data_IF_019838885609
#
_entry.id   IF_019838885609
#
_cell.length_a   1.000
_cell.length_b   1.000
_cell.length_c   1.000
_cell.angle_alpha   90.00
_cell.angle_beta   90.00
_cell.angle_gamma   90.00
#
_symmetry.space_group_name_H-M   'P 1'
#
loop_
_entity.id
_entity.type
_entity.pdbx_description
1 polymer ?
#
# COMPACT_ATOMS: atom_id res chain seq x y z
N UNK A 1 65.50 3.20 9.27
CA UNK A 1 66.10 4.74 10.02
C UNK A 1 65.39 5.65 9.28
N UNK A 2 65.16 6.97 9.83
CA UNK A 2 64.67 8.10 9.23
C UNK A 2 63.40 8.40 9.85
N UNK A 3 62.76 8.87 11.09
CA UNK A 3 61.74 9.12 11.34
C UNK A 3 61.98 10.39 10.88
N UNK A 4 60.82 11.28 10.53
CA UNK A 4 60.62 13.14 10.05
C UNK A 4 58.96 13.15 10.41
N UNK A 5 58.98 13.67 11.46
CA UNK A 5 57.68 14.64 12.11
C UNK A 5 57.77 15.93 11.39
N UNK A 6 56.47 16.44 11.18
CA UNK A 6 56.43 17.73 11.63
C UNK A 6 54.63 18.57 10.91
N UNK A 7 54.14 18.90 11.96
CA UNK A 7 53.71 20.17 12.12
C UNK A 7 51.94 20.87 11.73
N UNK A 8 50.90 20.90 12.29
CA UNK A 8 49.81 21.64 12.40
C UNK A 8 50.47 23.19 11.68
N UNK A 9 49.60 23.32 10.94
CA UNK A 9 49.25 24.86 10.90
C UNK A 9 48.26 25.21 10.70
N UNK A 10 47.71 25.62 12.07
CA UNK A 10 45.75 26.40 11.61
C UNK A 10 46.30 28.15 11.08
N UNK A 11 45.50 28.09 10.08
CA UNK A 11 44.75 29.04 9.66
C UNK A 11 43.76 29.80 9.66
N UNK A 12 43.45 30.69 10.35
CA UNK A 12 41.99 31.12 10.77
C UNK A 12 42.27 32.41 9.42
N UNK A 13 41.17 32.67 8.35
CA UNK A 13 41.15 33.59 7.64
C UNK A 13 39.46 34.33 8.44
N UNK A 14 39.31 35.32 9.16
CA UNK A 14 38.35 35.66 8.90
C UNK A 14 38.36 36.82 7.75
N UNK A 15 37.49 37.28 7.17
CA UNK A 15 36.58 37.79 6.05
C UNK A 15 35.53 38.56 6.44
N UNK A 16 35.74 40.08 7.09
CA UNK A 16 34.60 40.51 6.97
C UNK A 16 34.06 41.15 5.68
N UNK A 17 33.12 41.29 5.22
CA UNK A 17 32.73 41.71 4.31
C UNK A 17 30.85 42.77 4.47
N UNK A 18 30.77 43.66 4.90
CA UNK A 18 30.15 44.55 5.27
C UNK A 18 29.50 44.94 3.56
N UNK A 19 28.06 44.77 3.38
CA UNK A 19 27.35 44.92 1.93
C UNK A 19 26.15 45.22 2.30
N UNK A 20 25.42 46.12 2.71
CA UNK A 20 24.22 46.64 2.30
C UNK A 20 23.44 46.18 1.03
N UNK A 21 22.33 45.58 0.83
CA UNK A 21 21.46 45.83 -0.20
C UNK A 21 20.43 45.06 0.30
N UNK A 22 19.25 46.07 0.61
CA UNK A 22 17.69 45.83 0.84
C UNK A 22 17.02 45.14 0.26
N UNK A 23 16.72 43.98 -0.29
CA UNK A 23 16.02 43.27 -1.30
C UNK A 23 14.74 42.72 -0.12
N UNK A 24 13.66 42.96 -0.39
CA UNK A 24 12.33 42.10 0.05
C UNK A 24 11.96 40.92 -0.03
N UNK A 25 12.46 39.85 1.06
CA UNK A 25 11.81 38.46 0.89
C UNK A 25 11.07 38.83 1.87
N UNK A 26 9.66 38.32 1.56
CA UNK A 26 8.91 38.13 2.59
C UNK A 26 9.46 37.19 3.74
N UNK A 27 9.92 37.05 4.72
CA UNK A 27 9.47 36.00 5.54
C UNK A 27 8.81 35.52 5.72
N UNK A 28 8.95 34.08 5.16
CA UNK A 28 8.20 32.88 5.55
C UNK A 28 8.95 32.66 7.10
N UNK A 29 7.67 32.86 8.65
CA UNK A 29 8.27 32.80 9.47
C UNK A 29 8.38 31.30 10.18
N UNK A 30 9.67 30.55 9.87
CA UNK A 30 9.51 29.56 9.93
C UNK A 30 9.66 30.15 11.70
N UNK A 31 8.99 28.74 12.23
CA UNK A 31 9.18 28.43 13.70
C UNK A 31 10.79 28.01 14.30
N UNK A 32 11.54 29.00 14.59
CA UNK A 32 12.97 28.82 15.22
C UNK A 32 12.71 28.58 16.79
N UNK A 33 12.67 26.62 16.16
CA UNK A 33 12.81 26.04 17.62
C UNK A 33 14.28 26.10 18.05
N UNK A 34 14.79 26.64 18.78
CA UNK A 34 16.04 26.92 19.18
C UNK A 34 16.45 26.26 20.27
N UNK A 35 15.72 25.45 20.78
CA UNK A 35 16.54 24.05 21.60
C UNK A 35 15.89 22.61 21.19
N UNK A 36 16.93 21.96 21.79
CA UNK A 36 16.56 20.60 21.12
C UNK A 36 14.96 19.56 21.89
N UNK A 37 15.37 20.74 23.68
CA UNK A 37 14.00 20.00 24.12
C UNK A 37 12.98 20.69 24.08
N UNK A 38 12.70 21.75 23.48
CA UNK A 38 11.30 22.19 22.53
C UNK A 38 10.66 20.98 21.49
N UNK A 39 12.03 20.82 20.49
CA UNK A 39 11.41 19.53 19.50
C UNK A 39 11.61 18.53 20.56
N UNK A 40 11.76 18.06 21.58
CA UNK A 40 11.57 16.04 22.00
C UNK A 40 10.19 16.53 22.45
N UNK A 41 9.88 17.55 23.22
CA UNK A 41 8.48 18.15 23.97
C UNK A 41 7.43 17.70 22.83
N UNK A 42 7.20 18.43 21.22
CA UNK A 42 6.90 18.43 20.66
C UNK A 42 6.27 17.36 19.84
N UNK A 43 7.79 16.63 20.01
CA UNK A 43 7.95 15.13 19.12
C UNK A 43 6.91 14.20 20.18
N UNK A 44 6.93 14.59 21.12
CA UNK A 44 5.83 13.49 22.15
C UNK A 44 4.52 13.83 22.15
N UNK A 45 4.22 14.98 22.14
CA UNK A 45 2.81 15.47 21.64
C UNK A 45 1.99 14.58 20.71
N UNK A 46 2.64 14.72 19.45
CA UNK A 46 2.26 13.95 18.45
C UNK A 46 2.75 12.70 17.85
N UNK A 47 3.33 12.06 19.31
CA UNK A 47 3.35 10.49 19.23
C UNK A 47 2.07 9.90 19.70
N UNK A 48 1.75 9.06 19.35
CA UNK A 48 0.04 8.09 19.32
C UNK A 48 0.98 6.62 19.67
N UNK A 49 0.26 6.48 20.95
CA UNK A 49 1.22 5.13 21.54
C UNK A 49 -0.32 3.77 21.54
N UNK A 50 -0.19 2.72 21.78
CA UNK A 50 -0.72 2.02 21.64
C UNK A 50 -2.63 1.86 22.45
N UNK A 51 -2.04 2.64 23.90
CA UNK A 51 -3.24 2.16 24.17
C UNK A 51 -4.32 3.45 23.40
N UNK A 52 -3.86 4.60 23.39
CA UNK A 52 -4.37 5.81 22.25
C UNK A 52 -4.95 4.91 21.08
N UNK A 53 -4.10 3.96 20.48
CA UNK A 53 -4.40 3.28 19.15
C UNK A 53 -5.54 2.30 19.15
N UNK A 54 -5.49 1.35 20.54
CA UNK A 54 -6.40 0.43 20.69
C UNK A 54 -7.74 1.35 21.33
N UNK A 55 -7.85 2.50 22.02
CA UNK A 55 -9.14 2.76 22.25
C UNK A 55 -9.47 3.57 21.06
N UNK A 56 -8.92 3.94 19.85
CA UNK A 56 -9.32 4.74 18.86
C UNK A 56 -10.35 3.18 18.10
N UNK A 57 -9.26 2.23 17.51
CA UNK A 57 -9.38 1.09 17.00
C UNK A 57 -10.77 0.76 17.36
N UNK A 58 -11.27 0.54 18.57
CA UNK A 58 -12.15 0.01 19.26
C UNK A 58 -13.22 0.65 19.60
N UNK A 59 -13.27 2.55 18.90
CA UNK A 59 -14.32 2.92 18.81
C UNK A 59 -14.49 2.91 17.48
N UNK A 60 -13.98 2.75 15.99
CA UNK A 60 -14.23 2.76 14.84
C UNK A 60 -15.33 1.63 14.54
N UNK A 61 -15.73 0.68 15.54
CA UNK A 61 -16.66 -0.66 14.52
C UNK A 61 -18.11 -0.48 15.73
N UNK A 62 -17.91 0.47 16.69
CA UNK A 62 -19.14 0.49 17.99
C UNK A 62 -20.12 1.04 17.50
N UNK A 63 -20.01 2.46 16.10
CA UNK A 63 -21.28 2.48 15.96
C UNK A 63 -21.55 1.67 14.40
N UNK A 64 -23.04 1.64 14.52
CA UNK A 64 -23.85 0.67 13.88
C UNK A 64 -24.12 1.27 12.45
N UNK A 65 -22.51 1.72 11.56
CA UNK A 65 -22.47 1.28 10.04
C UNK A 65 -22.31 0.09 9.77
N UNK A 66 -23.26 -0.14 8.84
CA UNK A 66 -23.97 -1.61 8.10
C UNK A 66 -23.21 -1.27 7.00
N UNK A 67 -22.13 -1.25 6.85
CA UNK A 67 -21.21 -1.51 5.88
C UNK A 67 -20.20 -2.09 6.57
N UNK A 68 -19.84 -2.49 7.98
CA UNK A 68 -18.71 -3.22 8.36
C UNK A 68 -19.30 -4.47 9.31
N UNK A 69 -20.36 -4.24 9.20
CA UNK A 69 -21.19 -5.31 9.93
C UNK A 69 -21.49 -6.62 8.94
N UNK A 70 -21.10 -7.61 9.02
CA UNK A 70 -21.61 -8.95 8.55
C UNK A 70 -23.15 -9.14 9.41
N UNK A 71 -24.16 -8.57 9.12
CA UNK A 71 -25.23 -8.63 10.23
C UNK A 71 -25.62 -8.42 11.67
N UNK A 72 -24.79 -7.18 11.74
CA UNK A 72 -25.15 -6.33 13.04
C UNK A 72 -23.94 -6.32 14.24
N UNK A 73 -23.42 -7.11 13.96
CA UNK A 73 -22.06 -7.88 15.06
C UNK A 73 -21.08 -7.08 14.96
N UNK A 74 -21.01 -6.34 15.95
CA UNK A 74 -19.46 -5.33 16.47
C UNK A 74 -18.12 -6.13 16.14
N UNK A 75 -17.75 -6.10 15.26
CA UNK A 75 -16.29 -6.64 15.20
C UNK A 75 -15.35 -5.43 16.29
N UNK A 76 -14.80 -6.82 16.55
CA UNK A 76 -13.71 -6.68 17.79
C UNK A 76 -11.94 -6.70 17.41
N UNK A 77 -11.42 -5.75 18.67
CA UNK A 77 -9.79 -5.71 17.77
C UNK A 77 -9.38 -7.31 18.37
N UNK A 78 -8.97 -8.06 17.45
CA UNK A 78 -8.19 -9.45 17.13
C UNK A 78 -6.52 -9.10 18.04
N UNK A 79 -5.96 -7.81 17.58
CA UNK A 79 -4.54 -7.80 17.90
C UNK A 79 -3.97 -6.60 17.50
N UNK A 80 -3.26 -5.89 17.98
CA UNK A 80 -2.46 -5.08 17.69
C UNK A 80 -0.63 -5.00 17.09
N UNK A 81 -0.54 -5.20 16.21
CA UNK A 81 1.02 -5.03 16.02
C UNK A 81 1.71 -3.84 15.71
N UNK A 82 3.08 -3.88 17.10
CA UNK A 82 3.59 -2.46 16.33
C UNK A 82 4.68 -2.76 15.31
N UNK A 83 4.93 -1.99 14.70
CA UNK A 83 6.52 -2.23 13.53
C UNK A 83 7.29 -0.94 14.60
N UNK A 84 8.41 -0.97 14.73
CA UNK A 84 9.50 -0.67 15.57
C UNK A 84 10.38 0.20 14.87
N UNK A 85 10.76 1.42 15.24
CA UNK A 85 12.21 2.15 14.60
C UNK A 85 13.38 1.27 15.33
N UNK A 86 14.20 1.34 14.52
CA UNK A 86 15.70 0.95 15.46
C UNK A 86 15.87 1.30 16.72
N UNK A 87 15.30 2.63 17.23
CA UNK A 87 15.85 2.88 18.93
C UNK A 87 14.54 2.85 19.47
N UNK A 88 13.89 1.46 19.14
CA UNK A 88 12.70 0.38 19.72
C UNK A 88 11.04 1.41 19.92
N UNK A 89 11.33 2.35 19.23
CA UNK A 89 10.10 3.01 19.55
C UNK A 89 9.08 2.72 18.00
N UNK A 90 7.52 2.77 18.67
CA UNK A 90 6.93 2.37 17.60
C UNK A 90 6.56 3.14 15.72
N UNK A 91 6.37 3.22 15.31
CA UNK A 91 6.17 3.76 14.13
C UNK A 91 4.75 3.85 13.89
N UNK A 92 4.50 2.46 13.46
CA UNK A 92 2.95 1.51 12.75
C UNK A 92 2.33 1.15 13.58
N UNK A 93 1.32 0.81 13.90
CA UNK A 93 0.43 0.00 14.16
C UNK A 93 -0.18 -0.58 13.22
N UNK A 94 -0.27 -1.98 13.29
CA UNK A 94 -0.73 -3.00 12.25
C UNK A 94 -2.65 -3.27 13.43
N UNK A 95 -3.50 -3.16 13.15
CA UNK A 95 -4.84 -3.39 14.10
C UNK A 95 -5.62 -4.69 12.72
N UNK A 96 -5.98 -5.78 13.40
CA UNK A 96 -6.41 -6.26 12.85
C UNK A 96 -7.80 -6.80 13.97
N UNK A 97 -8.84 -7.45 13.28
CA UNK A 97 -10.08 -7.38 13.37
C UNK A 97 -10.40 -9.12 13.78
N UNK A 98 -11.68 -9.89 14.38
CA UNK A 98 -11.77 -10.87 14.49
C UNK A 98 -12.64 -11.75 13.78
N UNK A 99 -13.16 -10.23 12.84
CA UNK A 99 -14.30 -11.05 11.90
C UNK A 99 -13.42 -10.93 10.45
N UNK A 100 -12.51 -10.16 10.85
CA UNK A 100 -11.57 -9.99 9.38
C UNK A 100 -11.82 -8.25 9.24
N UNK A 101 -10.75 -8.04 8.30
CA UNK A 101 -10.59 -6.29 8.45
C UNK A 101 -9.07 -5.83 8.89
N UNK A 102 -8.80 -5.09 8.77
CA UNK A 102 -7.81 -4.13 8.92
C UNK A 102 -7.17 -2.51 9.10
N UNK A 103 -6.38 -2.19 9.41
CA UNK A 103 -6.22 -0.90 9.84
C UNK A 103 -4.19 -0.96 9.71
N UNK A 104 -3.83 -0.18 8.82
CA UNK A 104 -2.27 0.53 9.38
C UNK A 104 -2.40 2.01 9.68
N UNK A 105 -1.95 1.74 10.51
CA UNK A 105 -2.20 3.50 11.87
C UNK A 105 -0.53 4.06 11.62
N UNK A 106 -0.10 5.21 11.45
CA UNK A 106 1.15 5.50 11.80
C UNK A 106 1.24 5.62 12.98
N UNK A 107 2.56 5.98 13.86
CA UNK A 107 2.37 6.15 15.50
C UNK A 107 2.73 7.83 15.67
N UNK A 108 1.87 8.51 14.09
CA UNK A 108 2.51 10.52 14.73
C UNK A 108 1.63 11.18 14.05
N UNK A 109 1.16 12.05 14.99
CA UNK A 109 -0.64 12.55 14.51
C UNK A 109 0.07 13.61 13.46
N UNK A 110 1.28 13.90 12.51
CA UNK A 110 1.77 14.68 12.03
C UNK A 110 1.40 14.03 10.49
N UNK A 111 0.75 12.98 10.82
CA UNK A 111 0.50 11.97 9.58
C UNK A 111 -0.76 11.32 9.63
N UNK A 112 -1.22 11.61 8.36
CA UNK A 112 -2.64 11.17 7.97
C UNK A 112 -2.86 9.32 8.74
N UNK A 113 -3.98 9.80 9.48
CA UNK A 113 -4.64 8.60 10.47
C UNK A 113 -4.29 6.90 10.07
N UNK A 114 -4.78 6.66 8.49
CA UNK A 114 -4.99 5.87 7.83
C UNK A 114 -3.90 5.28 6.56
N UNK A 115 -2.83 4.37 6.66
CA UNK A 115 -2.03 4.59 5.77
C UNK A 115 -2.32 3.11 5.00
N UNK A 116 -2.94 2.19 5.34
CA UNK A 116 -4.18 0.96 4.61
C UNK A 116 -5.09 0.87 5.64
N UNK A 117 -6.19 0.17 4.74
CA UNK A 117 -7.00 -0.80 5.45
C UNK A 117 -8.09 -1.65 4.78
N UNK A 118 -8.95 -2.40 4.94
CA UNK A 118 -9.53 -3.35 5.01
C UNK A 118 -10.70 -3.65 5.66
N UNK A 119 -12.01 -4.04 4.76
CA UNK A 119 -12.95 -3.94 5.44
C UNK A 119 -13.44 -5.35 6.48
N UNK A 120 -12.71 -6.70 5.05
CA UNK A 120 -13.06 -8.04 5.08
C UNK A 120 -11.73 -8.75 5.31
N UNK A 121 -10.57 -8.32 5.21
CA UNK A 121 -9.23 -9.29 4.83
C UNK A 121 -8.38 -9.28 5.94
N UNK A 122 -6.90 -10.17 6.17
CA UNK A 122 -6.93 -9.01 7.47
C UNK A 122 -4.97 -9.02 6.50
N UNK A 123 -4.48 -8.43 7.38
CA UNK A 123 -2.75 -8.18 7.42
C UNK A 123 -2.25 -9.11 8.48
N UNK A 124 -1.66 -9.85 8.05
CA UNK A 124 -0.79 -11.22 9.09
C UNK A 124 0.80 -10.93 8.62
N UNK A 125 1.52 -10.79 9.85
CA UNK A 125 2.98 -10.55 9.73
C UNK A 125 3.79 -11.54 9.75
N UNK A 126 2.89 -12.99 10.24
CA UNK A 126 3.68 -14.28 11.09
C UNK A 126 3.92 -15.08 9.50
N UNK A 127 3.48 -15.05 8.41
CA UNK A 127 3.29 -15.73 7.06
C UNK A 127 4.66 -15.60 7.09
N UNK A 128 5.06 -16.97 6.40
CA UNK A 128 6.34 -16.94 5.78
C UNK A 128 7.05 -16.37 4.33
N UNK A 129 5.94 -15.63 3.82
CA UNK A 129 5.22 -15.09 2.37
C UNK A 129 5.13 -13.98 2.15
N UNK A 130 5.21 -13.09 3.36
CA UNK A 130 4.84 -11.75 2.40
C UNK A 130 5.21 -10.90 1.44
N UNK A 131 4.54 -10.38 0.60
CA UNK A 131 4.97 -9.95 -0.64
C UNK A 131 6.53 -8.91 -0.44
N UNK A 132 7.48 -9.22 -1.41
CA UNK A 132 8.41 -8.30 -1.16
C UNK A 132 8.41 -6.80 -1.23
N UNK A 133 7.93 -6.25 -2.12
CA UNK A 133 7.35 -5.24 -1.78
C UNK A 133 6.39 -4.05 -1.12
N UNK A 134 5.41 -5.50 -0.51
CA UNK A 134 5.12 -4.76 0.89
C UNK A 134 5.68 -4.59 1.82
N UNK A 135 6.85 -5.40 1.92
CA UNK A 135 7.46 -5.23 3.18
C UNK A 135 8.51 -4.01 3.02
N UNK A 136 9.22 -3.72 1.67
CA UNK A 136 9.52 -2.35 1.57
C UNK A 136 9.05 -1.19 1.50
N UNK A 137 7.32 -1.67 1.17
CA UNK A 137 6.68 0.12 1.70
C UNK A 137 6.45 -0.13 2.68
N UNK A 138 6.51 -0.74 3.81
CA UNK A 138 6.48 -1.00 5.23
C UNK A 138 7.51 -0.17 5.89
N UNK A 139 8.97 -0.86 5.24
CA UNK A 139 10.08 -0.42 5.58
C UNK A 139 10.34 1.04 5.45
N UNK A 140 9.40 2.00 4.13
CA UNK A 140 9.23 3.00 3.58
C UNK A 140 8.43 3.77 4.71
N UNK A 141 7.38 3.45 4.62
CA UNK A 141 6.80 4.08 6.21
C UNK A 141 7.89 4.25 7.28
N UNK A 142 8.08 3.40 7.75
CA UNK A 142 8.79 2.94 8.95
C UNK A 142 9.65 4.12 9.08
N UNK A 143 10.67 4.02 8.16
CA UNK A 143 11.53 5.16 8.03
C UNK A 143 11.25 7.05 8.01
N UNK A 144 10.12 6.75 7.03
CA UNK A 144 9.76 8.08 7.10
C UNK A 144 9.86 8.79 8.85
N UNK A 145 8.56 8.30 9.06
CA UNK A 145 7.69 8.04 10.46
C UNK A 145 9.08 8.18 11.73
N UNK A 146 10.12 7.49 11.61
CA UNK A 146 10.68 7.65 12.30
C UNK A 146 11.81 8.94 12.14
N UNK A 147 12.02 9.63 11.22
CA UNK A 147 12.85 10.57 10.78
C UNK A 147 12.14 11.47 11.29
N UNK A 148 10.83 11.49 10.83
CA UNK A 148 9.85 12.64 11.63
C UNK A 148 10.00 12.75 13.14
N UNK A 149 9.58 11.72 13.69
CA UNK A 149 9.67 11.68 14.90
C UNK A 149 10.95 12.36 15.55
N UNK A 150 12.20 11.61 15.15
CA UNK A 150 13.41 12.00 15.22
C UNK A 150 13.46 13.96 14.93
N UNK A 151 12.93 14.32 14.31
CA UNK A 151 12.92 15.73 14.01
C UNK A 151 13.83 16.15 12.80
N UNK A 152 13.76 15.03 12.40
CA UNK A 152 15.38 15.01 11.04
C UNK A 152 14.26 15.69 9.73
N UNK A 153 13.37 15.33 9.79
CA UNK A 153 12.56 15.93 9.08
C UNK A 153 11.43 16.92 9.44
N UNK A 154 10.97 17.58 8.91
CA UNK A 154 9.74 18.78 9.19
C UNK A 154 8.78 18.42 8.73
N UNK A 155 7.51 18.52 9.19
CA UNK A 155 6.25 18.08 8.37
C UNK A 155 5.82 19.79 8.76
N UNK A 156 4.90 20.23 7.59
CA UNK A 156 4.09 21.24 8.05
C UNK A 156 2.43 21.25 8.37
N UNK A 157 1.64 19.78 7.63
CA UNK A 157 0.47 19.43 7.31
C UNK A 157 0.62 19.18 8.98
N UNK A 158 -0.94 19.44 9.42
CA UNK A 158 -1.50 19.42 10.64
C UNK A 158 -2.61 18.31 10.62
N UNK A 159 -2.39 16.86 11.10
CA UNK A 159 -3.84 16.03 10.85
C UNK A 159 -4.45 15.97 11.99
N UNK A 160 -3.27 16.50 13.18
CA UNK A 160 -4.48 16.20 14.64
C UNK A 160 -5.93 16.12 14.57
N UNK A 161 -6.96 17.19 13.52
CA UNK A 161 -7.87 17.40 13.63
C UNK A 161 -8.94 15.87 12.84
N UNK A 162 -8.09 15.09 11.92
CA UNK A 162 -8.74 13.79 11.67
C UNK A 162 -8.17 12.55 12.94
N UNK A 163 -7.13 12.61 13.71
CA UNK A 163 -7.34 11.41 14.67
C UNK A 163 -8.41 11.24 15.60
N UNK A 164 -9.41 11.10 14.60
CA UNK A 164 -11.05 10.57 15.65
C UNK A 164 -11.92 9.50 14.93
N UNK A 165 -12.33 8.63 15.35
CA UNK A 165 -13.28 7.49 15.05
C UNK A 165 -14.24 7.93 14.13
N UNK A 166 -14.78 9.24 14.42
CA UNK A 166 -16.41 9.35 13.46
C UNK A 166 -15.31 9.91 11.84
N UNK A 167 -14.51 10.33 12.13
CA UNK A 167 -13.47 11.03 10.52
C UNK A 167 -12.65 9.79 9.94
N UNK A 168 -12.64 8.78 10.89
CA UNK A 168 -12.21 7.43 10.51
C UNK A 168 -13.39 6.50 9.41
N UNK A 169 -14.26 6.58 10.36
CA UNK A 169 -15.22 5.76 10.01
C UNK A 169 -15.77 6.61 8.22
N UNK A 170 -15.89 7.51 8.49
CA UNK A 170 -16.62 8.40 7.49
C UNK A 170 -15.99 8.18 6.26
N UNK A 171 -14.70 8.36 6.57
CA UNK A 171 -13.26 7.93 5.58
C UNK A 171 -13.30 6.44 4.91
N UNK A 172 -13.72 5.70 5.86
CA UNK A 172 -13.85 4.28 4.84
C UNK A 172 -15.22 4.28 4.64
N UNK A 173 -16.49 4.72 5.12
CA UNK A 173 -17.21 4.68 4.65
C UNK A 173 -18.11 5.01 3.13
N UNK A 174 -16.78 6.09 2.90
CA UNK A 174 -16.66 7.31 1.74
C UNK A 174 -18.56 7.91 1.68
N UNK A 175 -18.53 8.28 2.22
CA UNK A 175 -19.72 9.54 2.79
C UNK A 175 -19.80 10.59 2.46
N UNK A 176 -20.84 10.64 0.69
CA UNK A 176 -20.77 11.51 -0.06
C UNK A 176 -21.65 12.70 0.73
N UNK A 177 -21.19 13.64 1.08
CA UNK A 177 -22.04 15.17 1.45
C UNK A 177 -22.95 15.26 0.69
N UNK A 178 -24.44 15.17 1.28
CA UNK A 178 -25.46 15.95 0.66
C UNK A 178 -25.21 17.37 0.29
N UNK A 179 -24.60 18.26 -0.99
CA UNK A 179 -25.11 19.35 -0.94
C UNK A 179 -25.71 20.53 -0.10
N UNK A 180 -26.21 20.23 0.55
CA UNK A 180 -27.29 20.82 1.70
C UNK A 180 -26.96 21.36 3.02
N UNK A 181 -25.29 21.35 3.45
CA UNK A 181 -25.09 22.04 4.51
C UNK A 181 -24.30 23.47 4.06
N UNK A 182 -24.92 24.58 4.65
CA UNK A 182 -25.02 25.62 4.19
C UNK A 182 -23.58 26.03 5.03
N UNK A 183 -22.95 26.91 3.83
CA UNK A 183 -21.31 27.23 3.69
C UNK A 183 -21.57 28.07 5.39
N UNK A 184 -20.94 27.05 6.16
CA UNK A 184 -20.82 27.95 7.45
C UNK A 184 -20.06 27.18 8.54
N UNK A 185 -20.04 25.40 7.92
CA UNK A 185 -19.73 24.67 9.23
C UNK A 185 -18.94 23.80 8.25
N UNK A 186 -17.69 24.13 8.18
CA UNK A 186 -16.09 23.50 7.65
C UNK A 186 -16.30 22.91 8.32
N UNK A 187 -16.70 21.09 8.58
CA UNK A 187 -16.14 20.59 10.15
C UNK A 187 -15.77 19.43 9.05
N UNK A 188 -14.79 19.06 9.84
CA UNK A 188 -13.43 17.86 9.83
C UNK A 188 -14.10 16.47 9.38
N UNK A 189 -15.20 16.77 8.33
CA UNK A 189 -15.55 15.14 7.66
C UNK A 189 -14.88 15.19 6.14
N UNK A 190 -14.32 13.68 6.24
CA UNK A 190 -14.10 13.74 4.70
C UNK A 190 -15.17 13.65 3.85
N UNK A 191 -14.90 13.87 2.60
CA UNK A 191 -15.93 13.95 1.61
C UNK A 191 -15.52 12.94 0.55
N UNK A 192 -16.38 11.72 0.14
CA UNK A 192 -15.66 11.12 -1.13
C UNK A 192 -15.98 11.88 -2.18
N UNK A 193 -15.28 11.75 -2.80
CA UNK A 193 -15.44 12.54 -4.56
C UNK A 193 -15.45 11.40 -5.71
N UNK A 194 -15.02 10.57 -5.25
CA UNK A 194 -14.86 9.26 -6.25
C UNK A 194 -14.37 8.22 -5.57
N UNK A 195 -14.94 6.68 -6.33
CA UNK A 195 -14.45 5.51 -5.53
C UNK A 195 -15.03 4.47 -7.03
N UNK A 196 -14.71 3.93 -7.36
CA UNK A 196 -15.13 2.49 -8.22
C UNK A 196 -13.79 1.84 -7.85
N UNK A 197 -14.74 0.39 -7.64
CA UNK A 197 -13.81 -0.83 -7.13
C UNK A 197 -14.07 -0.92 -5.79
N UNK A 198 -13.46 -2.29 -5.42
CA UNK A 198 -12.86 -3.48 -6.35
C UNK A 198 -13.77 -3.77 -7.30
N UNK A 199 -13.12 -4.00 -8.23
CA UNK A 199 -13.49 -4.83 -9.60
C UNK A 199 -14.01 -6.12 -9.73
N UNK A 200 -12.67 -6.72 -9.24
CA UNK A 200 -12.31 -8.20 -9.14
C UNK A 200 -13.18 -8.64 -7.57
N UNK A 201 -13.60 -9.58 -7.80
CA UNK A 201 -14.35 -10.51 -6.63
C UNK A 201 -13.09 -11.67 -6.22
N UNK A 202 -13.00 -11.88 -7.16
CA UNK A 202 -11.31 -12.74 -6.94
C UNK A 202 -10.43 -12.45 -5.84
N UNK A 203 -10.06 -13.53 -5.05
CA UNK A 203 -9.08 -13.71 -3.82
C UNK A 203 -8.35 -15.05 -3.87
N UNK A 204 -7.68 -14.91 -4.80
CA UNK A 204 -7.06 -16.28 -5.44
C UNK A 204 -5.72 -15.82 -4.61
N UNK A 205 -4.94 -17.68 -4.35
CA UNK A 205 -3.59 -17.39 -3.96
C UNK A 205 -3.01 -18.27 -4.97
N UNK A 206 -1.58 -18.90 -4.51
CA UNK A 206 -0.39 -19.26 -5.61
C UNK A 206 -0.10 -21.02 -4.76
N UNK A 207 -0.83 -21.10 -3.48
CA UNK A 207 -0.73 -22.58 -3.43
C UNK A 207 -1.86 -23.98 -3.56
N UNK A 208 -1.62 -24.50 -2.27
CA UNK A 208 -3.05 -26.19 -2.48
C UNK A 208 -4.37 -25.10 -3.10
N UNK A 209 -5.18 -26.27 -4.24
CA UNK A 209 -6.22 -25.63 -4.67
C UNK A 209 -5.59 -25.22 -5.88
N UNK A 210 -5.19 -23.68 -6.19
CA UNK A 210 -4.75 -23.34 -7.01
C UNK A 210 -3.39 -23.93 -8.11
N UNK A 211 -2.40 -24.56 -6.96
CA UNK A 211 -1.27 -25.02 -7.79
C UNK A 211 -1.11 -26.58 -8.49
N UNK A 212 -3.01 -27.04 -8.38
CA UNK A 212 -2.67 -28.58 -8.68
C UNK A 212 -2.83 -28.96 -9.79
N UNK A 213 -1.96 -28.22 -10.76
CA UNK A 213 -1.48 -28.52 -12.36
C UNK A 213 -0.48 -28.02 -12.26
N UNK A 214 0.31 -26.84 -11.22
CA UNK A 214 1.62 -26.84 -11.30
C UNK A 214 2.34 -28.01 -11.42
N UNK A 215 4.07 -27.65 -11.91
CA UNK A 215 4.87 -28.96 -12.00
C UNK A 215 4.72 -29.75 -10.20
N UNK A 216 5.26 -31.19 -10.30
CA UNK A 216 5.37 -31.82 -8.79
C UNK A 216 6.75 -31.65 -8.41
N UNK A 217 7.24 -30.95 -7.92
CA UNK A 217 9.04 -30.56 -7.67
C UNK A 217 9.36 -31.24 -6.20
N UNK A 218 8.19 -32.31 -6.05
CA UNK A 218 8.52 -32.79 -4.17
C UNK A 218 8.40 -31.67 -3.07
N UNK A 219 7.59 -30.58 -2.93
CA UNK A 219 7.57 -29.34 -2.39
C UNK A 219 7.13 -30.09 -0.93
N UNK A 220 8.37 -29.65 -0.01
CA UNK A 220 7.79 -30.13 1.18
C UNK A 220 7.09 -28.91 1.93
N UNK A 221 6.81 -27.61 1.17
CA UNK A 221 6.11 -26.43 2.00
C UNK A 221 4.82 -26.63 1.65
N UNK A 222 4.67 -27.58 0.35
CA UNK A 222 2.96 -27.77 -0.27
C UNK A 222 2.37 -28.99 -0.03
N UNK A 223 1.48 -29.50 0.51
CA UNK A 223 1.00 -30.89 0.82
C UNK A 223 0.44 -31.71 -0.22
N UNK A 224 0.47 -31.14 -1.60
CA UNK A 224 0.61 -31.55 -3.01
C UNK A 224 1.82 -31.98 -3.59
N UNK A 225 2.37 -31.72 -2.57
CA UNK A 225 4.16 -31.67 -3.57
C UNK A 225 4.43 -30.78 -4.72
N UNK A 226 3.52 -30.14 -4.84
CA UNK A 226 3.85 -29.12 -6.07
C UNK A 226 4.18 -27.78 -5.92
N UNK A 227 4.87 -27.10 -6.98
CA UNK A 227 5.24 -25.43 -7.25
C UNK A 227 4.19 -24.81 -6.94
N UNK A 228 4.52 -23.42 -6.05
CA UNK A 228 3.57 -22.36 -6.03
C UNK A 228 3.47 -21.62 -7.93
N UNK A 229 1.99 -21.57 -8.04
CA UNK A 229 1.82 -21.03 -9.65
C UNK A 229 2.13 -20.05 -9.72
N UNK A 230 3.10 -18.80 -9.06
CA UNK A 230 3.75 -17.63 -9.25
C UNK A 230 2.57 -17.13 -9.29
N UNK A 231 3.12 -15.23 -8.34
CA UNK A 231 2.06 -14.33 -9.05
C UNK A 231 1.98 -13.79 -10.20
N UNK A 232 2.80 -13.73 -11.07
CA UNK A 232 2.36 -13.00 -12.28
C UNK A 232 1.69 -14.06 -12.79
N UNK A 233 1.20 -15.38 -12.79
CA UNK A 233 0.23 -16.50 -12.92
C UNK A 233 -0.40 -16.09 -12.60
N UNK A 234 -0.87 -15.86 -11.10
CA UNK A 234 -2.26 -15.73 -10.57
C UNK A 234 -2.45 -14.27 -10.71
N UNK A 235 -1.94 -12.98 -11.13
CA UNK A 235 -2.39 -11.91 -11.20
C UNK A 235 -2.90 -11.85 -12.64
N UNK A 236 -2.48 -12.30 -14.03
CA UNK A 236 -3.26 -13.18 -14.97
C UNK A 236 -4.25 -14.16 -14.64
N UNK A 237 -4.33 -14.76 -14.43
CA UNK A 237 -5.99 -15.39 -14.25
C UNK A 237 -6.97 -14.66 -13.60
N UNK A 238 -6.44 -13.65 -12.52
CA UNK A 238 -7.87 -13.24 -11.65
C UNK A 238 -8.47 -12.16 -13.09
N UNK A 239 -7.15 -11.33 -13.38
CA UNK A 239 -7.78 -10.38 -15.07
C UNK A 239 -8.57 -11.10 -15.92
N UNK A 240 -7.77 -12.16 -15.96
CA UNK A 240 -9.07 -13.46 -17.16
C UNK A 240 -10.41 -13.63 -16.65
N UNK A 241 -10.29 -13.81 -15.01
CA UNK A 241 -11.58 -14.15 -14.19
C UNK A 241 -12.65 -13.25 -14.36
N UNK A 242 -12.14 -12.12 -14.04
CA UNK A 242 -12.88 -10.81 -14.10
C UNK A 242 -13.33 -10.42 -15.65
N UNK A 243 -12.65 -11.01 -16.70
CA UNK A 243 -13.23 -10.94 -17.98
C UNK A 243 -14.27 -11.92 -18.42
N UNK A 244 -13.74 -13.11 -17.99
CA UNK A 244 -14.57 -14.67 -18.23
C UNK A 244 -13.63 -14.81 -19.43
N UNK A 245 -12.66 -14.43 -19.63
CA UNK A 245 -11.96 -14.56 -21.17
C UNK A 245 -10.79 -15.57 -21.12
N UNK A 246 -10.18 -15.81 -22.23
CA UNK A 246 -11.23 -16.83 -23.62
C UNK A 246 -12.13 -17.88 -23.31
N UNK A 247 -13.17 -18.62 -24.00
CA UNK A 247 -14.07 -19.12 -23.66
C UNK A 247 -13.43 -20.41 -23.42
N UNK A 248 -12.54 -20.20 -23.51
CA UNK A 248 -11.64 -22.21 -23.70
C UNK A 248 -11.95 -22.71 -22.29
N UNK A 249 -12.10 -21.76 -21.35
CA UNK A 249 -12.00 -22.45 -19.80
C UNK A 249 -13.65 -22.30 -19.32
N UNK A 250 -14.33 -23.21 -18.12
CA UNK A 250 -15.50 -23.09 -17.83
C UNK A 250 -15.44 -22.20 -16.08
N UNK A 251 -15.74 -20.59 -16.52
CA UNK A 251 -15.73 -19.65 -15.80
C UNK A 251 -17.05 -19.71 -14.46
N UNK A 252 -17.52 -20.30 -14.50
CA UNK A 252 -19.19 -20.48 -14.16
C UNK A 252 -18.99 -21.55 -12.66
N UNK A 253 -17.70 -22.50 -12.97
CA UNK A 253 -17.34 -23.36 -11.71
C UNK A 253 -16.68 -22.81 -10.99
N UNK A 254 -15.36 -22.06 -11.40
CA UNK A 254 -14.40 -20.91 -10.29
C UNK A 254 -14.78 -20.37 -9.17
N UNK A 255 -14.53 -21.10 -7.87
CA UNK A 255 -14.99 -20.27 -6.69
C UNK A 255 -13.92 -18.96 -7.07
N UNK A 256 -13.98 -17.80 -5.92
CA UNK A 256 -14.21 -16.78 -5.83
C UNK A 256 -13.02 -16.68 -5.27
N UNK A 257 -12.93 -17.61 -4.51
CA UNK A 257 -12.12 -17.47 -2.92
C UNK A 257 -11.93 -18.96 -2.29
N UNK A 258 -11.00 -19.40 -1.70
CA UNK A 258 -11.09 -20.62 -1.27
C UNK A 258 -11.19 -20.11 0.86
N UNK A 259 -11.92 -20.82 1.35
CA UNK A 259 -12.58 -20.86 2.79
C UNK A 259 -11.99 -22.15 3.45
N UNK A 260 -11.80 -22.47 4.85
CA UNK A 260 -11.80 -23.53 5.58
C UNK A 260 -11.88 -25.06 5.12
N UNK A 261 -13.48 -24.77 4.57
CA UNK A 261 -14.48 -25.49 4.45
C UNK A 261 -13.95 -26.43 2.13
N UNK A 262 -13.18 -25.75 1.99
CA UNK A 262 -13.15 -25.69 0.39
C UNK A 262 -12.84 -26.99 0.09
N UNK A 263 -13.18 -28.00 -0.78
CA UNK A 263 -12.62 -28.63 -1.43
C UNK A 263 -11.84 -28.48 -2.69
N UNK A 264 -10.10 -28.30 -2.02
CA UNK A 264 -9.40 -27.99 -3.30
C UNK A 264 -8.97 -28.93 -4.54
N UNK A 265 -9.35 -30.10 -4.18
CA UNK A 265 -9.26 -30.75 -5.70
C UNK A 265 -11.04 -30.77 -6.08
N UNK A 266 -11.57 -30.31 -5.73
CA UNK A 266 -13.08 -30.08 -6.87
C UNK A 266 -12.39 -29.55 -8.41
N UNK A 267 -13.79 -29.88 -9.00
CA UNK A 267 -13.54 -29.78 -10.52
C UNK A 267 -13.47 -27.95 -10.88
N UNK A 268 -13.77 -27.18 -9.94
CA UNK A 268 -13.45 -25.59 -10.28
C UNK A 268 -11.97 -25.26 -9.64
N UNK A 269 -11.55 -25.91 -8.23
CA UNK A 269 -10.26 -25.40 -8.77
C UNK A 269 -9.48 -25.73 -9.87
N UNK A 270 -9.76 -27.12 -10.27
CA UNK A 270 -8.72 -27.61 -11.16
C UNK A 270 -9.02 -26.77 -12.37
N UNK A 271 -9.98 -26.57 -12.81
CA UNK A 271 -10.02 -25.01 -13.53
C UNK A 271 -9.32 -23.97 -13.42
N UNK A 272 -9.55 -23.38 -11.65
CA UNK A 272 -8.50 -22.16 -11.83
C UNK A 272 -7.15 -22.81 -11.84
N UNK A 273 -6.51 -23.62 -11.54
CA UNK A 273 -4.99 -24.67 -11.56
C UNK A 273 -4.63 -24.93 -13.26
N UNK A 274 -5.71 -24.86 -13.73
CA UNK A 274 -5.27 -25.21 -15.18
C UNK A 274 -5.14 -23.97 -15.98
N UNK A 275 -5.86 -22.83 -15.41
CA UNK A 275 -5.83 -21.61 -15.84
C UNK A 275 -4.29 -20.88 -15.58
N UNK A 276 -4.23 -20.67 -14.12
CA UNK A 276 -2.91 -20.57 -13.66
C UNK A 276 -1.64 -21.19 -14.03
N UNK A 277 -1.50 -22.25 -14.42
CA UNK A 277 -0.84 -23.75 -15.49
C UNK A 277 -0.41 -22.68 -16.78
N UNK A 278 -1.72 -22.55 -17.46
CA UNK A 278 -1.65 -21.63 -18.46
C UNK A 278 -0.99 -20.47 -18.69
N UNK A 279 -1.38 -19.78 -17.76
CA UNK A 279 -0.78 -18.56 -17.64
C UNK A 279 0.64 -18.53 -17.32
N UNK A 280 0.91 -19.20 -16.24
CA UNK A 280 2.52 -19.08 -16.22
C UNK A 280 3.22 -19.86 -17.47
N UNK A 281 2.77 -20.77 -18.23
CA UNK A 281 3.62 -21.61 -18.94
C UNK A 281 3.47 -20.12 -20.58
N UNK A 282 2.78 -19.62 -20.67
CA UNK A 282 2.70 -18.39 -21.44
C UNK A 282 3.60 -17.33 -21.20
N UNK A 283 4.05 -17.04 -20.46
CA UNK A 283 5.25 -16.57 -19.34
C UNK A 283 6.64 -16.97 -19.41
N UNK A 284 7.04 -18.21 -19.65
CA UNK A 284 8.05 -19.19 -19.07
C UNK A 284 8.48 -18.99 -18.01
N UNK A 285 7.25 -19.25 -16.77
CA UNK A 285 7.25 -19.33 -15.84
C UNK A 285 8.50 -20.07 -14.92
N UNK A 286 9.31 -20.11 -14.22
CA UNK A 286 10.60 -20.47 -13.39
C UNK A 286 9.65 -21.00 -11.96
N UNK A 287 9.16 -22.16 -11.76
CA UNK A 287 8.47 -22.86 -10.90
C UNK A 287 9.63 -23.37 -9.68
N UNK A 288 9.15 -22.96 -8.43
CA UNK A 288 9.71 -23.17 -7.30
C UNK A 288 9.01 -23.84 -5.85
N UNK A 289 9.21 -23.77 -5.32
CA UNK A 289 8.49 -24.81 -4.18
C UNK A 289 8.12 -23.30 -2.82
N UNK A 290 9.14 -22.47 -3.05
CA UNK A 290 9.03 -21.06 -1.79
C UNK A 290 8.86 -19.91 -2.61
N UNK A 291 9.02 -19.77 -4.31
CA UNK A 291 8.21 -18.86 -5.11
C UNK A 291 8.66 -19.42 -6.30
N UNK A 292 7.57 -18.92 -7.50
CA UNK A 292 7.73 -19.25 -8.76
C UNK A 292 7.68 -17.72 -9.61
N UNK A 293 8.70 -17.40 -10.42
CA UNK A 293 9.07 -16.14 -11.10
C UNK A 293 8.67 -16.19 -12.80
N UNK A 294 8.53 -15.25 -13.11
CA UNK A 294 8.08 -14.69 -14.63
C UNK A 294 8.65 -13.31 -14.39
N UNK A 295 8.89 -12.98 -15.89
CA UNK A 295 9.17 -11.66 -16.15
C UNK A 295 7.82 -10.81 -16.53
N UNK A 296 7.09 -10.13 -15.75
CA UNK A 296 5.95 -9.60 -15.86
C UNK A 296 5.15 -8.68 -17.10
N UNK A 297 6.72 -7.96 -17.55
CA UNK A 297 6.55 -7.49 -18.72
C UNK A 297 6.54 -8.15 -20.03
N UNK A 298 6.58 -9.33 -20.03
CA UNK A 298 6.01 -10.67 -20.98
C UNK A 298 4.63 -10.93 -21.18
N UNK A 299 3.81 -10.51 -19.95
CA UNK A 299 2.23 -10.50 -19.58
C UNK A 299 1.28 -9.71 -20.41
N UNK A 300 1.72 -8.76 -21.08
CA UNK A 300 1.02 -7.93 -21.80
C UNK A 300 1.19 -8.73 -23.53
N UNK A 301 2.50 -9.41 -23.86
CA UNK A 301 2.39 -10.19 -25.20
C UNK A 301 1.44 -11.86 -25.23
N UNK A 302 1.96 -11.92 -23.69
CA UNK A 302 0.99 -13.56 -23.44
C UNK A 302 -0.68 -13.61 -23.39
N UNK A 303 -0.88 -12.29 -22.92
CA UNK A 303 -2.53 -11.90 -22.79
C UNK A 303 -2.74 -12.19 -24.64
N UNK A 304 -2.50 -11.35 -25.49
CA UNK A 304 -2.69 -11.56 -27.20
C UNK A 304 -2.46 -12.88 -27.72
N UNK A 305 -1.16 -13.49 -27.59
CA UNK A 305 -0.89 -14.49 -28.14
C UNK A 305 -1.35 -15.39 -28.21
N UNK A 306 -1.58 -15.98 -26.40
CA UNK A 306 -2.00 -17.08 -25.87
C UNK A 306 -3.28 -17.06 -25.40
N UNK A 307 -3.64 -15.75 -25.48
CA UNK A 307 -5.50 -15.84 -24.53
C UNK A 307 -6.40 -15.07 -25.62
N UNK A 308 -5.99 -14.73 -27.01
CA UNK A 308 -6.44 -13.84 -27.82
C UNK A 308 -7.29 -12.39 -27.00
N UNK A 309 -6.58 -11.63 -26.21
CA UNK A 309 -6.41 -10.60 -25.75
C UNK A 309 -6.71 -9.96 -27.50
N UNK A 310 -7.28 -8.48 -27.46
CA UNK A 310 -7.26 -7.61 -28.53
C UNK A 310 -6.47 -6.67 -28.40
N UNK A 311 -5.56 -6.11 -26.81
CA UNK A 311 -4.92 -5.41 -26.42
C UNK A 311 -4.82 -5.53 -24.86
N UNK A 312 -2.95 -5.70 -24.94
CA UNK A 312 -2.51 -5.29 -23.45
C UNK A 312 -0.99 -4.59 -23.61
N UNK A 313 -1.11 -3.55 -23.13
CA UNK A 313 0.23 -3.06 -23.20
C UNK A 313 0.75 -2.82 -22.01
N UNK A 314 2.39 -2.85 -21.77
CA UNK A 314 3.36 -2.33 -20.89
C UNK A 314 3.93 -1.60 -20.80
N UNK A 315 4.41 -0.73 -19.94
CA UNK A 315 4.90 0.44 -19.10
C UNK A 315 5.68 0.66 -17.86
N UNK A 316 6.50 1.61 -18.03
CA UNK A 316 6.92 1.67 -16.53
C UNK A 316 7.10 3.41 -16.81
N UNK A 317 6.28 3.71 -17.40
CA UNK A 317 5.60 5.35 -17.09
C UNK A 317 4.25 5.99 -17.10
N UNK A 318 4.48 7.21 -15.98
CA UNK A 318 3.63 7.55 -15.87
C UNK A 318 1.84 6.12 -14.98
N UNK A 319 2.38 5.63 -14.25
CA UNK A 319 1.87 4.08 -13.79
C UNK A 319 0.17 4.74 -13.28
N UNK A 320 0.31 5.95 -12.00
CA UNK A 320 -0.93 5.97 -11.13
C UNK A 320 -1.88 7.23 -12.60
N UNK A 321 -1.75 7.88 -13.66
CA UNK A 321 -2.28 8.16 -13.99
C UNK A 321 -3.11 6.79 -15.01
N UNK A 322 -2.31 5.89 -15.39
CA UNK A 322 -2.74 5.26 -16.08
C UNK A 322 -3.90 4.26 -15.32
N UNK A 323 -3.41 4.04 -13.78
CA UNK A 323 -4.32 3.15 -12.91
C UNK A 323 -5.62 4.11 -13.13
N UNK A 324 -5.69 5.24 -12.35
CA UNK A 324 -6.71 6.07 -12.19
C UNK A 324 -7.44 5.82 -13.51
N UNK A 325 -6.99 5.97 -14.72
CA UNK A 325 -7.68 6.33 -16.40
C UNK A 325 -8.53 4.82 -16.20
N UNK A 326 -7.54 4.06 -16.10
CA UNK A 326 -8.46 2.24 -16.20
C UNK A 326 -9.41 1.57 -15.06
N UNK A 327 -9.05 2.15 -13.95
CA UNK A 327 -10.00 2.23 -13.13
C UNK A 327 -11.41 2.78 -13.15
N UNK A 328 -11.50 4.45 -13.91
CA UNK A 328 -12.48 4.78 -13.88
C UNK A 328 -13.62 4.20 -15.01
N UNK A 329 -12.45 3.75 -15.56
CA UNK A 329 -13.16 3.12 -16.95
C UNK A 329 -13.96 1.68 -16.67
N UNK A 330 -13.66 1.17 -15.60
CA UNK A 330 -14.23 -0.09 -15.31
C UNK A 330 -12.92 -1.42 -15.75
N UNK A 331 -11.85 -0.71 -15.41
CA UNK A 331 -10.90 -2.17 -16.08
C UNK A 331 -10.22 -2.24 -15.04
N UNK A 332 -9.46 -3.67 -14.42
CA UNK A 332 -8.60 -3.48 -13.47
C UNK A 332 -7.12 -3.94 -14.43
N UNK A 333 -5.94 -3.45 -13.63
CA UNK A 333 -4.75 -3.47 -14.10
C UNK A 333 -3.95 -4.63 -13.38
N UNK A 334 -2.64 -4.93 -14.07
CA UNK A 334 -1.72 -5.59 -13.44
C UNK A 334 -0.39 -4.72 -13.24
N UNK A 335 -0.03 -5.01 -11.56
CA UNK A 335 0.89 -3.62 -11.38
C UNK A 335 2.29 -4.53 -11.08
N UNK A 336 3.31 -4.22 -11.12
CA UNK A 336 4.88 -4.69 -10.26
C UNK A 336 5.18 -3.95 -10.07
N UNK A 337 6.41 -4.45 -8.95
CA UNK A 337 7.00 -3.80 -8.20
C UNK A 337 8.24 -4.86 -7.57
N UNK A 338 9.59 -4.28 -7.14
CA UNK A 338 10.41 -4.99 -6.42
C UNK A 338 11.37 -4.17 -6.15
N UNK A 339 12.72 -4.61 -4.75
CA UNK A 339 13.55 -4.22 -4.25
C UNK A 339 14.49 -3.96 -4.95
N UNK A 340 15.53 -2.74 -5.08
CA UNK A 340 16.82 -2.57 -5.70
C UNK A 340 17.93 -3.45 -4.57
N UNK A 341 18.57 -4.38 -4.94
CA UNK A 341 19.91 -5.13 -4.20
C UNK A 341 21.28 -4.55 -4.94
N UNK A 342 21.84 -3.81 -4.57
CA UNK A 342 23.11 -3.32 -4.99
C UNK A 342 24.44 -4.47 -4.49
N UNK A 343 24.69 -4.98 -5.80
CA UNK A 343 26.15 -5.98 -5.59
C UNK A 343 27.10 -5.67 -6.78
N UNK A 344 28.05 -5.37 -5.63
CA UNK A 344 29.47 -5.02 -6.69
C UNK A 344 28.87 -3.45 -7.27
N UNK A 345 28.10 -2.55 -6.80
CA UNK A 345 27.96 -1.35 -7.42
C UNK A 345 26.92 -1.57 -8.51
N UNK A 346 26.84 -2.61 -8.79
CA UNK A 346 25.40 -2.89 -9.97
C UNK A 346 23.85 -3.04 -9.12
N UNK A 347 23.10 -2.41 -9.42
CA UNK A 347 21.42 -2.44 -8.94
C UNK A 347 21.32 -3.98 -9.98
N UNK A 348 20.56 -4.73 -9.22
CA UNK A 348 19.76 -5.85 -9.50
C UNK A 348 18.59 -5.98 -8.96
N UNK A 349 17.41 -6.52 -9.51
CA UNK A 349 16.26 -6.67 -8.93
C UNK A 349 15.94 -7.65 -8.67
N UNK A 350 15.66 -7.62 -7.30
CA UNK A 350 15.31 -8.87 -6.40
C UNK A 350 13.85 -8.53 -5.99
N UNK A 351 13.12 -9.61 -5.17
CA UNK A 351 12.11 -9.64 -4.74
C UNK A 351 10.97 -9.10 -5.14
N UNK A 352 10.48 -9.20 -6.73
CA UNK A 352 9.80 -8.75 -7.65
C UNK A 352 8.20 -9.35 -7.24
N UNK A 353 7.31 -8.82 -7.47
CA UNK A 353 6.22 -9.02 -7.39
C UNK A 353 5.59 -8.44 -8.30
N UNK A 354 4.18 -9.58 -8.60
CA UNK A 354 3.08 -8.76 -9.56
C UNK A 354 2.02 -9.32 -9.18
N UNK A 355 1.07 -7.84 -8.86
CA UNK A 355 -0.31 -8.22 -8.03
C UNK A 355 -1.39 -7.06 -8.98
N UNK A 356 -3.16 -7.73 -8.90
CA UNK A 356 -3.42 -6.70 -9.40
C UNK A 356 -4.05 -5.70 -8.38
N UNK A 357 -3.71 -4.09 -9.16
CA UNK A 357 -4.71 -3.32 -8.64
C UNK A 357 -5.85 -2.72 -9.34
N UNK A 358 -7.21 -3.02 -8.94
CA UNK A 358 -8.47 -2.88 -9.23
C UNK A 358 -9.53 -2.10 -8.36
N UNK A 359 -9.20 -0.92 -7.75
CA UNK A 359 -10.00 0.06 -7.09
C UNK A 359 -9.28 1.30 -7.29
N UNK A 360 -9.95 2.35 -7.23
CA UNK A 360 -9.60 3.65 -7.25
C UNK A 360 -10.29 4.48 -6.14
N UNK A 361 -10.27 5.69 -5.06
CA UNK A 361 -11.11 6.48 -4.44
C UNK A 361 -10.07 7.45 -4.00
N UNK A 362 -10.74 8.23 -4.76
CA UNK A 362 -10.61 10.21 -3.95
C UNK A 362 -11.72 10.63 -2.66
N UNK A 363 -10.77 11.02 -1.93
CA UNK A 363 -11.83 11.72 -0.70
C UNK A 363 -10.92 12.80 -0.46
N UNK A 364 -11.83 13.81 -0.29
CA UNK A 364 -11.18 15.54 -0.21
C UNK A 364 -11.40 15.35 1.46
N UNK A 365 -10.71 15.73 2.00
CA UNK A 365 -10.07 16.44 3.07
C UNK A 365 -9.55 17.74 2.99
N UNK A 366 -10.39 18.64 4.59
CA UNK A 366 -9.71 19.80 5.05
C UNK A 366 -8.09 19.66 5.42
N UNK A 367 -7.29 20.20 4.97
CA UNK A 367 -6.02 20.67 5.80
C UNK A 367 -5.29 21.73 6.06
N UNK A 368 -4.81 21.64 7.60
CA UNK A 368 -4.70 23.30 7.87
C UNK A 368 -2.97 23.63 7.87
N UNK A 369 -2.34 23.87 7.48
CA UNK A 369 -1.10 24.34 7.62
C UNK A 369 -0.72 25.91 8.36
N UNK A 370 0.00 25.83 9.79
CA UNK A 370 0.26 26.95 10.36
C UNK A 370 1.38 27.80 9.82
N UNK A 371 0.21 29.27 9.60
CA UNK A 371 1.51 30.37 8.77
C UNK A 371 1.15 31.66 9.97
N UNK A 372 2.46 31.58 10.14
CA UNK A 372 3.05 32.72 11.29
C UNK A 372 2.55 32.09 12.73
N UNK A 373 2.42 32.71 13.88
CA UNK A 373 2.38 32.78 15.27
C UNK A 373 1.02 32.26 15.72
N UNK A 374 0.10 32.97 15.12
CA UNK A 374 -1.15 33.32 15.01
C UNK A 374 -2.70 32.22 14.05
N UNK A 375 -1.64 32.15 13.17
CA UNK A 375 -2.75 31.83 12.03
C UNK A 375 -2.79 30.16 11.30
N UNK A 376 -3.94 29.91 10.90
CA UNK A 376 -3.47 28.88 9.74
C UNK A 376 -4.21 29.17 8.36
N UNK A 377 -3.26 28.28 7.53
CA UNK A 377 -3.95 28.64 6.27
C UNK A 377 -4.83 27.06 6.04
N UNK A 378 -6.16 27.19 5.86
CA UNK A 378 -6.58 26.23 5.76
C UNK A 378 -7.22 25.51 3.99
N UNK A 379 -6.95 24.58 3.46
CA UNK A 379 -7.37 24.37 2.17
C UNK A 379 -7.87 22.87 1.90
N UNK A 380 -8.79 22.92 0.79
CA UNK A 380 -8.94 21.07 1.03
C UNK A 380 -7.98 20.47 0.32
N UNK A 381 -7.69 18.88 -0.01
CA UNK A 381 -6.85 18.13 -0.50
C UNK A 381 -7.54 16.80 -0.64
N UNK A 382 -7.07 16.41 -2.07
CA UNK A 382 -7.62 15.26 -2.30
C UNK A 382 -6.49 14.02 -1.69
N UNK A 383 -7.08 12.75 -1.23
CA UNK A 383 -6.30 11.87 -0.68
C UNK A 383 -6.91 10.67 -1.50
N UNK A 384 -6.02 10.43 -3.08
CA UNK A 384 -6.06 9.19 -3.46
C UNK A 384 -5.51 7.80 -2.55
N UNK A 385 -6.48 6.74 -2.93
CA UNK A 385 -5.86 5.81 -2.44
C UNK A 385 -6.54 4.42 -3.66
N UNK A 386 -5.69 3.38 -3.77
CA UNK A 386 -5.77 2.68 -4.42
C UNK A 386 -6.36 0.49 -3.78
N UNK A 387 -7.17 -0.24 -4.20
CA UNK A 387 -7.32 -1.14 -3.87
C UNK A 387 -6.03 -2.09 -4.43
N UNK A 388 -5.60 -2.75 -3.83
CA UNK A 388 -4.60 -3.75 -4.06
C UNK A 388 -5.12 -5.60 -3.89
N UNK A 389 -4.70 -6.30 -4.63
CA UNK A 389 -5.48 -7.57 -4.59
C UNK A 389 -3.78 -8.56 -4.73
N UNK A 390 -3.23 -8.89 -3.98
CA UNK A 390 -1.50 -8.93 -4.08
C UNK A 390 -2.12 -10.77 -4.59
N UNK A 391 -3.40 -11.62 -4.27
CA UNK A 391 -3.03 -13.03 -4.91
C UNK A 391 -2.48 -13.84 -3.89
N UNK A 392 -3.09 -13.39 -2.96
CA UNK A 392 -2.07 -14.17 -1.68
C UNK A 392 -3.49 -14.69 -0.50
N UNK A 393 -5.04 -15.66 -1.58
CA UNK A 393 -6.09 -15.99 -0.35
C UNK A 393 -6.53 -14.62 -0.06
N UNK A 394 -6.55 -13.73 -0.17
CA UNK A 394 -7.30 -12.20 0.30
C UNK A 394 -6.43 -11.31 1.78
N UNK A 395 -5.12 -12.39 2.15
CA UNK A 395 -4.62 -11.75 2.96
C UNK A 395 -4.01 -10.28 2.25
N UNK A 396 -3.41 -9.32 2.96
CA UNK A 396 -3.53 -7.75 2.36
C UNK A 396 -3.80 -6.78 1.56
N UNK A 397 -4.96 -7.97 1.19
CA UNK A 397 -5.72 -7.11 0.24
C UNK A 397 -6.83 -6.08 0.86
N UNK A 398 -6.58 -5.02 0.32
CA UNK A 398 -7.10 -3.28 0.77
C UNK A 398 -6.87 -2.46 -0.22
N UNK A 399 -7.38 -1.25 0.63
CA UNK A 399 -6.78 0.17 0.25
C UNK A 399 -5.78 0.89 0.87
N UNK A 400 -4.28 1.30 -0.25
CA UNK A 400 -3.78 1.38 0.37
C UNK A 400 -3.57 3.54 0.14
N UNK A 401 -3.49 4.06 0.96
CA UNK A 401 -2.69 5.50 0.32
C UNK A 401 -1.85 5.44 -0.46
N UNK A 402 -1.72 6.44 -1.57
CA UNK A 402 -1.15 6.32 -3.00
C UNK A 402 0.04 5.75 -2.56
N UNK A 403 0.60 4.70 -3.15
CA UNK A 403 2.05 4.53 -2.51
C UNK A 403 2.98 4.83 -3.47
N UNK A 404 3.00 5.50 -4.79
CA UNK A 404 3.85 5.26 -5.63
C UNK A 404 3.89 7.37 -5.82
N UNK A 405 3.41 8.23 -4.59
CA UNK A 405 3.64 9.60 -4.85
C UNK A 405 4.12 10.48 -3.23
N UNK A 406 4.76 10.83 -3.37
CA UNK A 406 5.01 11.90 -2.35
C UNK A 406 6.03 11.67 -1.66
N UNK A 407 6.09 12.01 -0.04
CA UNK A 407 6.57 12.51 0.71
C UNK A 407 6.48 10.66 2.15
N UNK A 408 6.38 9.95 1.59
CA UNK A 408 5.62 8.64 2.41
C UNK A 408 5.98 7.65 1.73
N UNK A 409 7.50 7.07 1.20
CA UNK A 409 8.26 6.42 0.52
C UNK A 409 7.01 5.93 -0.74
N UNK A 410 8.13 5.61 -1.40
CA UNK A 410 7.57 5.33 -3.40
C UNK A 410 8.13 3.98 -3.28
N UNK A 411 7.44 3.26 -3.99
CA UNK A 411 7.85 1.64 -4.95
C UNK A 411 8.44 2.28 -6.24
N UNK A 412 9.85 2.75 -6.01
CA UNK A 412 10.26 3.06 -7.29
C UNK A 412 11.19 2.32 -8.02
N UNK A 413 11.36 1.29 -7.27
CA UNK A 413 12.34 0.43 -8.23
C UNK A 413 11.77 -0.18 -9.21
N UNK A 414 11.66 -0.14 -10.26
CA UNK A 414 11.41 -0.71 -12.03
C UNK A 414 10.08 -1.03 -11.43
N UNK A 415 8.83 -0.24 -11.07
CA UNK A 415 7.87 -0.11 -11.32
C UNK A 415 7.25 -0.44 -12.42
N UNK A 416 5.61 -1.58 -12.79
CA UNK A 416 5.73 -1.69 -14.13
C UNK A 416 3.57 -1.62 -13.98
N UNK A 417 3.44 -1.41 -14.76
CA UNK A 417 1.73 -1.45 -15.44
C UNK A 417 1.30 -2.16 -16.88
N UNK A 418 0.88 -3.30 -16.42
CA UNK A 418 0.36 -3.97 -17.70
C UNK A 418 -1.19 -3.46 -17.71
N UNK A 419 -1.51 -2.51 -18.52
CA UNK A 419 -2.83 -1.93 -18.89
C UNK A 419 -3.45 -2.07 -20.21
N UNK A 420 -4.97 -1.43 -20.62
CA UNK A 420 -5.23 -1.56 -21.62
C UNK A 420 -5.49 -2.59 -22.40
N UNK A 421 -6.16 -3.67 -21.34
CA UNK A 421 -6.29 -5.66 -21.53
C UNK A 421 -8.22 -5.05 -21.84
N UNK A 422 -8.07 -5.64 -23.26
CA UNK A 422 -9.28 -5.80 -23.69
C UNK A 422 -9.51 -7.03 -24.34
N UNK A 423 -10.64 -7.55 -24.22
CA UNK A 423 -10.80 -8.75 -24.94
C UNK A 423 -11.33 -8.69 -26.48
#
# INVERSE_FOLDING_TARGET
MKKINTFFVSFIIVILFIGCSQDSNKDLGYLEVENIEDIRKLNNLNYVDIEEIKSLADSIFTTTNIMFSKKGIKNQVREISPIRTKENKSSIYIVNYENGGFFIMPADKRIFPILAYSNDNNFDLNTKEIPPFLIEWLQNQNSYIADLQQGKIKDSVDFSKHWNANFIENYIAGVKQSKLTARGTYGNSPELIYRNGPLTITEWGQGEGYNNMAPNLNCLSQSNGRALTGCVATAMAQIMKFHNHPNSYNWSIMPNKKNGNSNTNSGGFNEISKLMRDAGNSVNMNYGCENSGAITSHVANALKSSFSYKSAIYTEHDILSKIENEIKNGYPVILRGGEEFIFNGQSIYTGGHAWVCDGYQEVMIEICIKVGRWGYDCHDKIVPSYYMNFGWDGLWNGWYLSPFKGDYGTFDYKNGIIYNIRK
#
